data_IF_176017281994
#
_entry.id   IF_176017281994
#
_cell.length_a   1.000
_cell.length_b   1.000
_cell.length_c   1.000
_cell.angle_alpha   90.00
_cell.angle_beta   90.00
_cell.angle_gamma   90.00
#
_symmetry.space_group_name_H-M   'P 1'
#
loop_
_entity.id
_entity.type
_entity.pdbx_description
1 polymer ?
#
# COMPACT_ATOMS: atom_id res chain seq x y z
N UNK A 1 -7.67 -13.10 17.75
CA UNK A 1 -7.56 -12.85 16.64
C UNK A 1 -6.76 -11.54 16.38
N UNK A 2 -5.74 -11.28 15.43
CA UNK A 2 -4.66 -10.52 15.73
C UNK A 2 -5.48 -9.62 14.29
N UNK A 3 -5.10 -8.08 14.05
CA UNK A 3 -5.50 -7.56 13.52
C UNK A 3 -4.30 -6.90 12.38
N UNK A 4 -3.93 -6.49 11.19
CA UNK A 4 -3.28 -6.44 10.16
C UNK A 4 -3.73 -4.67 10.10
N UNK A 5 -3.16 -3.79 10.28
CA UNK A 5 -3.47 -2.33 9.65
C UNK A 5 -2.35 -1.60 8.54
N UNK A 6 -3.61 -1.12 7.45
CA UNK A 6 -3.46 0.00 6.59
C UNK A 6 -3.74 1.09 6.97
N UNK A 7 -2.42 2.09 6.94
CA UNK A 7 -3.01 3.56 7.20
C UNK A 7 -2.87 4.79 6.01
N UNK A 8 -3.95 5.05 5.71
CA UNK A 8 -3.84 6.33 4.88
C UNK A 8 -3.65 7.73 4.99
N UNK A 9 -3.25 8.35 5.13
CA UNK A 9 -2.95 9.82 5.44
C UNK A 9 -3.29 10.81 4.08
N UNK A 10 -4.16 11.82 4.60
CA UNK A 10 -5.11 12.52 3.57
C UNK A 10 -4.22 13.50 3.56
N UNK A 11 -3.69 14.03 2.46
CA UNK A 11 -2.89 15.78 2.17
C UNK A 11 -4.24 16.06 1.75
N UNK A 12 -4.55 17.54 2.11
CA UNK A 12 -5.82 18.32 1.44
C UNK A 12 -5.18 19.19 -0.04
N UNK A 13 -5.25 19.01 -1.11
CA UNK A 13 -5.38 19.33 -2.38
C UNK A 13 -6.65 20.75 -2.44
N UNK A 14 -5.52 21.35 -3.33
CA UNK A 14 -6.95 23.10 -3.35
C UNK A 14 -8.40 22.59 -3.84
N UNK A 15 -8.83 23.31 -3.27
CA UNK A 15 -10.30 23.92 -3.65
C UNK A 15 -11.60 22.94 -4.28
N UNK A 16 -12.26 23.01 -2.93
CA UNK A 16 -14.05 23.10 -3.36
C UNK A 16 -15.01 22.76 -2.17
N UNK A 17 -15.43 23.65 -1.67
CA UNK A 17 -16.21 23.48 -0.25
C UNK A 17 -17.58 23.58 -0.75
N UNK A 18 -18.01 21.66 0.09
CA UNK A 18 -19.47 21.95 0.22
C UNK A 18 -19.91 20.14 0.67
N UNK A 19 -19.77 20.37 1.93
CA UNK A 19 -20.59 19.68 2.97
C UNK A 19 -20.23 18.11 3.18
N UNK A 20 -20.07 17.51 4.01
CA UNK A 20 -20.38 16.64 5.00
C UNK A 20 -20.48 14.91 4.84
N UNK A 21 -19.14 14.53 4.60
CA UNK A 21 -19.08 13.53 6.07
C UNK A 21 -17.97 14.57 6.63
N UNK A 22 -18.11 14.86 8.09
CA UNK A 22 -17.07 15.43 8.84
C UNK A 22 -15.71 14.87 8.78
N UNK A 23 -14.64 14.48 8.00
CA UNK A 23 -13.71 14.61 7.70
C UNK A 23 -13.43 16.11 8.03
N UNK A 24 -13.12 15.99 9.38
CA UNK A 24 -12.78 17.31 9.57
C UNK A 24 -11.00 17.39 9.45
N UNK A 25 -10.46 18.05 8.63
CA UNK A 25 -9.08 18.17 8.39
C UNK A 25 -8.36 18.56 9.73
N UNK A 26 -8.74 17.97 10.72
CA UNK A 26 -7.62 17.69 11.82
C UNK A 26 -6.08 17.20 11.06
N UNK A 27 -5.40 18.58 10.56
CA UNK A 27 -3.95 18.98 11.19
C UNK A 27 -3.17 18.12 11.97
N UNK A 28 -3.97 17.64 12.78
CA UNK A 28 -2.97 16.94 14.49
C UNK A 28 -2.66 15.98 13.96
N UNK A 29 -2.73 15.20 13.06
CA UNK A 29 -1.91 13.99 12.59
C UNK A 29 -0.88 14.55 11.24
N UNK A 30 -0.94 15.70 10.58
CA UNK A 30 -0.54 15.77 9.92
C UNK A 30 0.91 16.42 10.28
N UNK A 31 1.16 16.67 11.68
CA UNK A 31 1.95 17.57 12.30
C UNK A 31 3.23 16.77 12.48
N UNK A 32 3.38 15.05 12.46
CA UNK A 32 4.45 14.54 12.95
C UNK A 32 5.06 13.35 12.12
N UNK A 33 4.01 13.07 10.49
CA UNK A 33 4.30 12.41 9.98
C UNK A 33 5.61 12.89 9.07
N UNK A 34 6.20 12.02 9.00
CA UNK A 34 7.75 12.73 7.88
C UNK A 34 8.27 11.81 7.31
N UNK A 35 6.73 11.16 6.91
CA UNK A 35 7.28 10.16 5.06
C UNK A 35 6.80 10.94 3.79
N UNK A 36 7.11 10.53 2.78
CA UNK A 36 7.02 11.21 1.80
C UNK A 36 6.26 10.29 0.90
N UNK A 37 5.46 10.77 -0.30
CA UNK A 37 4.83 9.82 -1.31
C UNK A 37 5.49 9.14 -2.39
N UNK A 38 5.57 7.83 -2.19
CA UNK A 38 6.39 6.67 -3.56
C UNK A 38 7.00 7.67 -4.73
N UNK A 39 8.09 7.82 -4.79
CA UNK A 39 8.76 8.01 -6.41
C UNK A 39 10.04 7.75 -6.73
N UNK A 40 10.34 7.44 -7.56
CA UNK A 40 11.65 6.88 -8.14
C UNK A 40 11.69 7.33 -10.09
N UNK A 41 12.71 6.22 -10.38
CA UNK A 41 12.86 6.58 -11.87
C UNK A 41 11.82 6.18 -12.69
N UNK A 42 11.08 5.25 -12.28
CA UNK A 42 10.16 4.73 -12.85
C UNK A 42 8.61 5.05 -12.91
N UNK A 43 8.43 5.12 -11.19
CA UNK A 43 6.99 5.59 -11.07
C UNK A 43 7.46 7.09 -10.46
N UNK A 44 6.75 7.99 -11.08
CA UNK A 44 6.72 9.84 -10.95
C UNK A 44 5.86 10.24 -10.27
N UNK A 45 4.40 9.69 -10.21
CA UNK A 45 3.10 10.65 -10.00
C UNK A 45 2.95 11.00 -8.54
N UNK A 46 4.07 10.73 -7.43
CA UNK A 46 3.91 10.99 -6.29
C UNK A 46 2.67 10.37 -5.42
N UNK A 47 2.00 11.40 -5.04
CA UNK A 47 0.70 11.13 -3.96
C UNK A 47 -0.13 10.16 -5.20
N UNK A 48 -0.39 9.14 -4.69
CA UNK A 48 -1.36 8.36 -4.86
C UNK A 48 -3.11 9.27 -5.15
N UNK A 49 -3.94 9.12 -5.97
CA UNK A 49 -5.17 9.96 -6.34
C UNK A 49 -5.89 8.76 -6.09
N UNK A 50 -7.38 9.34 -4.74
CA UNK A 50 -8.68 9.14 -4.59
C UNK A 50 -9.67 10.30 -5.15
N UNK A 51 -10.99 9.37 -5.91
CA UNK A 51 -10.86 8.05 -6.23
C UNK A 51 -10.43 7.43 -7.57
N UNK A 52 -9.75 6.40 -6.96
CA UNK A 52 -8.87 5.34 -8.03
C UNK A 52 -8.32 4.24 -7.24
N UNK A 53 -7.44 3.49 -7.93
CA UNK A 53 -6.98 2.54 -7.49
C UNK A 53 -5.75 2.92 -6.66
N UNK A 54 -5.55 2.28 -5.32
CA UNK A 54 -4.21 3.09 -4.76
C UNK A 54 -3.41 1.49 -4.70
N UNK A 55 -2.13 1.63 -5.08
CA UNK A 55 -0.89 0.54 -5.31
C UNK A 55 -0.50 0.63 -3.52
N UNK A 56 -0.24 -0.85 -3.35
CA UNK A 56 -0.14 -1.16 -1.98
C UNK A 56 1.61 -1.08 -2.05
N UNK A 57 2.17 -0.94 -2.99
CA UNK A 57 3.57 -1.48 -3.21
C UNK A 57 4.05 0.31 -3.20
N UNK A 58 3.60 1.06 -3.48
CA UNK A 58 4.22 2.69 -3.67
C UNK A 58 3.24 2.99 -2.41
N UNK A 59 3.49 2.57 -1.36
CA UNK A 59 3.15 3.13 0.14
C UNK A 59 4.47 4.09 0.13
N UNK A 60 4.53 5.03 1.13
CA UNK A 60 5.55 5.99 1.24
C UNK A 60 7.25 6.11 1.42
N UNK A 61 7.62 6.68 1.23
CA UNK A 61 9.21 6.81 2.08
C UNK A 61 9.32 7.12 3.07
N UNK A 62 10.39 6.98 3.86
CA UNK A 62 9.92 7.20 5.25
C UNK A 62 11.22 6.02 5.79
N UNK A 63 10.76 4.90 5.79
CA UNK A 63 11.77 3.74 6.51
C UNK A 63 10.34 2.90 7.70
N UNK A 64 11.09 2.15 8.40
CA UNK A 64 10.42 1.66 9.46
C UNK A 64 10.19 2.53 10.52
N UNK A 65 8.94 1.99 10.97
CA UNK A 65 8.35 2.78 11.98
C UNK A 65 7.75 3.74 11.85
N UNK A 66 8.05 4.72 10.57
CA UNK A 66 7.68 5.80 9.76
C UNK A 66 6.66 5.75 8.88
N UNK A 67 6.99 4.58 7.79
CA UNK A 67 6.14 4.80 6.62
C UNK A 67 5.51 3.49 6.26
N UNK A 68 6.58 2.51 7.24
CA UNK A 68 5.65 1.20 7.74
C UNK A 68 6.69 0.28 8.42
N UNK A 69 5.68 -0.63 9.11
CA UNK A 69 6.70 -1.77 9.93
C UNK A 69 5.98 -2.99 9.81
N UNK A 70 7.41 -3.70 9.40
CA UNK A 70 7.90 -5.19 8.96
C UNK A 70 8.06 -5.98 9.92
N UNK A 71 7.42 -7.14 10.44
CA UNK A 71 7.99 -7.56 11.79
C UNK A 71 9.47 -8.42 11.55
N UNK A 72 10.27 -8.35 10.34
CA UNK A 72 11.90 -8.43 10.42
C UNK A 72 12.51 -7.12 9.35
N UNK A 73 13.76 -7.07 8.53
CA UNK A 73 14.52 -6.20 8.62
C UNK A 73 14.76 -6.70 7.02
N UNK A 74 14.25 -8.19 6.41
CA UNK A 74 14.55 -8.10 4.96
C UNK A 74 13.29 -8.61 3.77
N UNK A 75 13.10 -8.21 2.98
CA UNK A 75 12.22 -8.04 1.88
C UNK A 75 12.68 -9.64 1.35
N UNK A 76 11.41 -10.31 1.65
CA UNK A 76 11.42 -11.90 1.13
C UNK A 76 11.34 -11.91 -0.06
N UNK A 77 10.67 -10.84 -0.62
CA UNK A 77 10.54 -11.19 -2.12
C UNK A 77 11.42 -10.58 -3.07
N UNK A 78 11.59 -8.96 -3.16
CA UNK A 78 12.35 -8.30 -4.08
C UNK A 78 13.62 -8.94 -3.26
N UNK A 79 15.33 -9.41 -3.80
CA UNK A 79 16.29 -9.74 -3.45
C UNK A 79 16.45 -11.30 -2.49
N UNK A 80 14.73 -11.46 -2.13
CA UNK A 80 14.52 -13.14 -1.45
C UNK A 80 14.31 -13.53 -2.80
N UNK A 81 12.77 -13.64 -3.01
CA UNK A 81 12.11 -14.55 -4.24
C UNK A 81 12.96 -14.42 -5.31
N UNK A 82 12.89 -13.42 -6.00
CA UNK A 82 13.29 -12.43 -6.18
C UNK A 82 15.02 -12.18 -6.84
N UNK A 83 15.53 -13.01 -7.22
CA UNK A 83 17.28 -12.41 -6.86
C UNK A 83 17.92 -11.52 -7.60
N UNK A 84 18.09 -10.93 -6.79
CA UNK A 84 18.87 -9.41 -7.27
C UNK A 84 19.94 -10.05 -8.50
N UNK A 85 19.00 -9.20 -9.96
CA UNK A 85 19.86 -9.40 -10.74
C UNK A 85 20.07 -7.71 -11.58
N UNK A 86 19.90 -6.76 -11.00
CA UNK A 86 19.97 -5.50 -11.69
C UNK A 86 18.62 -4.64 -12.22
N UNK A 87 17.67 -6.13 -12.56
CA UNK A 87 16.60 -5.58 -12.93
C UNK A 87 15.59 -4.79 -11.97
N UNK A 88 14.38 -3.91 -12.25
CA UNK A 88 13.75 -3.17 -11.75
C UNK A 88 13.06 -3.84 -10.70
N UNK A 89 12.06 -4.98 -11.26
CA UNK A 89 11.03 -5.96 -10.84
C UNK A 89 11.89 -6.67 -9.63
N UNK A 90 13.03 -7.30 -9.79
CA UNK A 90 13.74 -8.25 -9.04
C UNK A 90 14.39 -7.20 -7.35
N UNK A 91 14.64 -5.77 -7.80
CA UNK A 91 15.38 -5.32 -6.80
C UNK A 91 14.07 -3.88 -6.48
N UNK A 92 13.27 -3.97 -6.58
CA UNK A 92 11.96 -2.96 -6.29
C UNK A 92 11.77 -2.85 -4.72
N UNK A 93 12.17 -2.12 -4.15
CA UNK A 93 12.48 -1.53 -2.68
C UNK A 93 13.19 -2.52 -2.14
N UNK A 94 14.38 -3.40 -2.76
CA UNK A 94 15.07 -4.48 -2.15
C UNK A 94 15.16 -3.95 -0.90
N UNK A 95 16.01 -2.58 -0.79
CA UNK A 95 16.63 -2.31 0.86
C UNK A 95 15.52 -1.99 2.15
N UNK A 96 14.14 -1.81 1.61
CA UNK A 96 13.22 -1.80 3.03
C UNK A 96 12.59 -3.27 3.23
N UNK A 97 11.72 -3.09 4.25
CA UNK A 97 11.52 -4.24 5.06
C UNK A 97 10.36 -5.07 4.25
N UNK A 98 9.43 -4.22 4.27
CA UNK A 98 7.82 -4.73 3.80
C UNK A 98 8.71 -5.76 2.75
N UNK A 99 7.48 -6.97 2.52
CA UNK A 99 7.51 -8.27 1.20
C UNK A 99 7.09 -7.69 0.17
N UNK A 100 8.04 -7.26 -0.90
CA UNK A 100 7.37 -7.12 -2.47
C UNK A 100 6.97 -8.07 -3.55
N UNK A 101 6.82 -8.48 -3.77
CA UNK A 101 6.60 -9.61 -5.42
C UNK A 101 6.07 -8.56 -6.49
N UNK A 102 6.13 -9.39 -7.77
CA UNK A 102 5.41 -9.42 -8.62
C UNK A 102 4.53 -10.44 -9.77
N UNK A 103 3.70 -10.21 -9.94
CA UNK A 103 2.73 -11.25 -10.72
C UNK A 103 3.72 -12.10 -12.34
N UNK A 104 3.70 -12.97 -11.70
CA UNK A 104 4.40 -14.17 -13.08
C UNK A 104 3.46 -15.20 -13.96
N UNK A 105 3.48 -14.43 -15.17
CA UNK A 105 2.52 -15.25 -15.90
C UNK A 105 4.08 -16.13 -16.71
N UNK A 106 3.61 -17.28 -16.41
CA UNK A 106 4.61 -18.37 -17.05
C UNK A 106 4.22 -19.80 -17.27
N UNK A 107 4.66 -20.80 -17.52
CA UNK A 107 3.85 -22.29 -17.96
C UNK A 107 4.90 -23.13 -17.03
N UNK A 108 4.33 -23.72 -16.40
CA UNK A 108 3.03 -23.95 -15.91
C UNK A 108 2.55 -22.62 -14.80
N UNK A 109 1.53 -22.31 -15.17
CA UNK A 109 0.49 -21.03 -14.47
C UNK A 109 1.11 -20.69 -12.80
N UNK A 110 1.50 -19.60 -13.00
CA UNK A 110 1.90 -19.65 -11.05
C UNK A 110 0.98 -18.49 -10.83
N UNK A 111 0.81 -17.30 -11.30
CA UNK A 111 0.00 -16.27 -10.90
C UNK A 111 -0.99 -15.96 -12.13
N UNK A 112 -0.91 -16.32 -13.01
CA UNK A 112 -2.56 -16.60 -14.27
C UNK A 112 -3.42 -17.54 -14.25
N UNK A 113 -3.76 -18.08 -12.97
CA UNK A 113 -4.63 -19.26 -12.77
C UNK A 113 -5.66 -19.39 -13.03
N UNK A 114 -6.68 -20.54 -13.34
CA UNK A 114 -8.07 -20.11 -13.90
C UNK A 114 -9.39 -20.16 -13.10
N UNK A 115 -8.27 -19.83 -11.48
CA UNK A 115 -9.36 -19.98 -9.96
C UNK A 115 -9.03 -18.43 -9.78
N UNK A 116 -8.34 -17.43 -10.62
CA UNK A 116 -8.67 -16.13 -10.01
C UNK A 116 -9.94 -15.46 -10.19
N UNK A 117 -10.19 -14.90 -9.06
CA UNK A 117 -11.72 -13.89 -9.16
C UNK A 117 -11.69 -12.84 -10.00
N UNK A 118 -10.05 -12.60 -9.90
CA UNK A 118 -10.22 -11.04 -10.80
C UNK A 118 -8.72 -11.12 -11.53
N UNK A 119 -8.59 -10.30 -12.82
CA UNK A 119 -7.79 -10.47 -13.72
C UNK A 119 -6.31 -9.90 -13.27
N UNK A 120 -5.73 -10.44 -13.19
CA UNK A 120 -3.96 -9.81 -13.08
C UNK A 120 -3.80 -9.13 -14.10
N UNK A 121 -2.57 -8.02 -13.67
CA UNK A 121 -1.80 -7.55 -14.57
C UNK A 121 -0.81 -8.70 -14.73
N UNK A 122 0.20 -8.59 -15.85
CA UNK A 122 1.57 -9.41 -16.08
C UNK A 122 2.72 -8.21 -15.27
N UNK A 123 3.28 -9.00 -14.50
CA UNK A 123 4.66 -8.44 -13.89
C UNK A 123 3.96 -6.71 -12.93
N UNK A 124 3.21 -7.39 -12.35
CA UNK A 124 2.59 -6.06 -11.48
C UNK A 124 2.68 -6.62 -9.60
N UNK A 125 3.25 -5.21 -9.57
CA UNK A 125 3.65 -5.58 -7.87
C UNK A 125 2.68 -5.77 -6.78
N UNK A 126 2.81 -6.39 -5.88
CA UNK A 126 2.02 -6.41 -4.66
C UNK A 126 2.99 -6.37 -3.51
N UNK A 127 1.98 -6.24 -2.52
CA UNK A 127 2.88 -6.47 -0.86
C UNK A 127 2.34 -7.73 -0.62
N UNK A 128 3.07 -8.94 -0.40
CA UNK A 128 3.16 -10.49 -0.08
C UNK A 128 3.43 -10.45 1.54
N UNK A 129 3.70 -12.08 1.64
CA UNK A 129 4.02 -12.22 3.22
C UNK A 129 4.06 -11.89 4.34
N UNK A 130 2.72 -10.94 4.41
CA UNK A 130 2.31 -10.19 5.35
C UNK A 130 2.08 -10.64 7.03
N UNK A 131 2.45 -10.62 7.45
CA UNK A 131 2.48 -10.71 8.89
C UNK A 131 1.42 -9.81 9.69
N UNK A 132 0.46 -10.48 10.91
CA UNK A 132 0.06 -9.54 11.77
C UNK A 132 0.42 -8.56 12.69
N UNK A 133 0.19 -7.46 12.60
CA UNK A 133 0.75 -6.29 13.25
C UNK A 133 1.71 -5.20 12.86
N UNK A 134 1.45 -5.71 11.20
CA UNK A 134 2.69 -5.22 10.17
C UNK A 134 1.17 -4.06 9.48
N UNK A 135 2.23 -2.88 9.04
CA UNK A 135 1.44 -2.04 8.54
C UNK A 135 2.24 -0.78 7.20
N UNK A 136 1.60 -0.31 6.60
CA UNK A 136 1.88 0.59 5.19
C UNK A 136 1.34 1.89 5.30
N UNK A 137 2.05 2.74 5.34
CA UNK A 137 1.22 4.22 5.20
C UNK A 137 1.54 5.15 3.57
N UNK A 138 0.63 5.77 3.65
CA UNK A 138 0.28 6.05 1.99
C UNK A 138 -0.41 7.93 2.31
N UNK A 139 0.43 8.49 1.30
CA UNK A 139 -0.16 9.57 1.29
C UNK A 139 -0.55 9.60 0.27
N UNK A 140 -2.28 10.15 0.18
CA UNK A 140 -2.84 10.34 -0.78
C UNK A 140 -3.71 11.99 -1.22
N UNK A 141 -3.80 11.69 -2.06
CA UNK A 141 -4.34 13.34 -2.88
C UNK A 141 -6.12 13.06 -2.62
N UNK A 142 -6.85 13.51 -2.14
CA UNK A 142 -8.05 13.28 -2.31
C UNK A 142 -8.99 14.25 -3.52
N UNK A 143 -9.30 13.89 -4.50
CA UNK A 143 -10.04 15.10 -5.79
C UNK A 143 -11.51 15.79 -4.69
N UNK A 144 -12.06 14.86 -4.57
CA UNK A 144 -13.45 15.59 -4.13
C UNK A 144 -13.51 14.42 -2.69
N UNK A 145 -14.10 15.45 -1.75
CA UNK A 145 -14.28 14.78 -0.32
C UNK A 145 -15.18 14.06 -0.41
N UNK A 146 -15.65 13.11 0.49
CA UNK A 146 -17.07 12.08 0.38
C UNK A 146 -16.61 10.98 0.94
N UNK A 147 -17.75 10.16 0.69
CA UNK A 147 -17.79 9.00 1.27
C UNK A 147 -17.20 7.70 0.37
N UNK A 148 -16.26 7.06 0.43
CA UNK A 148 -15.62 6.14 -0.49
C UNK A 148 -15.90 4.58 0.17
N UNK A 149 -16.42 3.91 -1.56
CA UNK A 149 -16.59 2.25 -0.85
C UNK A 149 -14.97 1.99 -1.01
N UNK A 150 -14.49 1.52 -0.47
CA UNK A 150 -12.97 0.62 -0.18
C UNK A 150 -13.33 -0.91 -0.54
N UNK A 151 -12.45 -1.30 -1.65
CA UNK A 151 -12.47 -2.49 -2.06
C UNK A 151 -10.88 -3.03 -1.94
N UNK A 152 -10.55 -4.16 -1.45
CA UNK A 152 -9.52 -4.60 -1.60
C UNK A 152 -9.07 -5.40 -2.08
N UNK A 153 -7.96 -6.06 -3.15
CA UNK A 153 -7.72 -6.88 -3.70
C UNK A 153 -6.65 -7.58 -2.84
N UNK A 154 -6.99 -8.69 -2.98
CA UNK A 154 -6.17 -9.67 -1.45
C UNK A 154 -6.00 -11.21 -1.94
N UNK A 155 -5.34 -11.96 -1.20
CA UNK A 155 -4.91 -13.47 -1.21
C UNK A 155 -4.78 -13.83 -0.23
N UNK A 156 -5.13 -15.33 0.87
CA UNK A 156 -4.61 -15.29 2.14
C UNK A 156 -5.26 -16.97 1.78
N UNK A 157 -4.25 -17.63 2.87
CA UNK A 157 -4.32 -18.81 3.14
C UNK A 157 -4.29 -19.70 4.53
N UNK A 158 -5.22 -18.24 4.85
CA UNK A 158 -6.06 -18.20 6.29
C UNK A 158 -6.73 -17.07 6.60
N UNK A 159 -7.54 -17.48 7.61
CA UNK A 159 -8.10 -15.95 8.07
C UNK A 159 -7.40 -15.05 8.95
N UNK A 160 -7.63 -13.53 8.37
CA UNK A 160 -7.64 -12.73 8.87
C UNK A 160 -8.14 -11.82 8.83
N UNK A 161 -7.80 -10.42 9.58
CA UNK A 161 -8.39 -8.93 10.29
C UNK A 161 -7.16 -8.08 9.48
N UNK A 162 -7.69 -6.92 8.55
CA UNK A 162 -7.42 -5.84 7.79
C UNK A 162 -7.94 -4.72 8.22
N UNK A 163 -7.29 -3.67 8.84
CA UNK A 163 -8.00 -2.67 9.48
C UNK A 163 -7.77 -2.32 8.37
N UNK A 164 -8.18 -0.31 8.45
CA UNK A 164 -7.79 1.07 7.31
C UNK A 164 -8.04 2.10 9.02
N UNK A 165 -6.68 2.83 8.81
CA UNK A 165 -6.70 4.11 9.27
C UNK A 165 -7.14 5.25 8.80
N UNK A 166 -7.19 6.37 8.72
CA UNK A 166 -7.26 7.70 8.08
C UNK A 166 -6.47 8.46 8.97
N UNK A 167 -5.37 9.00 8.24
CA UNK A 167 -4.60 10.41 9.47
C UNK A 167 -4.41 9.59 10.93
N UNK A 168 -3.73 8.47 11.01
CA UNK A 168 -3.75 7.41 12.08
C UNK A 168 -5.54 7.24 13.38
N UNK A 169 -6.13 7.47 12.22
CA UNK A 169 -7.65 7.16 12.94
C UNK A 169 -8.03 6.32 12.62
N UNK A 170 -8.93 5.15 13.43
CA UNK A 170 -9.11 4.10 12.64
C UNK A 170 -10.38 4.31 11.95
N UNK A 171 -10.78 3.85 10.64
CA UNK A 171 -12.12 3.74 10.27
C UNK A 171 -12.70 2.34 10.16
N UNK A 172 -11.65 1.67 10.12
CA UNK A 172 -12.51 0.12 10.37
C UNK A 172 -13.53 -0.02 11.87
N UNK A 173 -14.41 0.02 11.95
CA UNK A 173 -15.42 -0.40 12.47
C UNK A 173 -15.30 -1.54 13.27
#
# INVERSE_FOLDING_TARGET
>A
MKRKYLSILVCPGSIALCLIIILGCNSNGLGTYSGTPYEDSVYGEGAQIIPGKLQCEYYDQGGEGIAFHDSDSVNSGSGGLNKADGSYLHEFRIHEAVDISYTKFQDPPIDNTPFNFVDQEKDQLYVGWTEPGEWTKYTIQVETGGTYDLGLMYTANQDGLISFSVNDLDVTG
#
